data_IF_701198543330
#
_entry.id   IF_701198543330
#
_cell.length_a   1.000
_cell.length_b   1.000
_cell.length_c   1.000
_cell.angle_alpha   90.00
_cell.angle_beta   90.00
_cell.angle_gamma   90.00
#
_symmetry.space_group_name_H-M   'P 1'
#
loop_
_entity.id
_entity.type
_entity.pdbx_description
1 polymer ?
#
# COMPACT_ATOMS: atom_id res chain seq x y z
N UNK A 1 -5.87 11.86 17.43
CA UNK A 1 -5.20 11.21 16.19
C UNK A 1 -4.19 9.70 16.95
N UNK A 2 -4.88 8.90 16.64
CA UNK A 2 -4.20 7.88 17.61
C UNK A 2 -2.98 6.86 16.53
N UNK A 3 -1.80 6.74 17.33
CA UNK A 3 -0.76 6.65 16.97
C UNK A 3 -0.64 5.31 16.59
N UNK A 4 -0.79 4.58 15.44
CA UNK A 4 -0.53 3.64 15.23
C UNK A 4 1.05 2.84 15.57
N UNK A 5 1.22 2.18 16.82
CA UNK A 5 2.14 1.44 16.80
C UNK A 5 2.52 0.02 15.96
N UNK A 6 3.60 0.04 15.64
CA UNK A 6 4.30 -1.33 14.95
C UNK A 6 3.29 -2.80 15.33
N UNK A 7 3.06 -3.17 14.23
CA UNK A 7 2.86 -4.87 14.74
C UNK A 7 0.96 -4.98 13.89
N UNK A 8 0.47 -4.17 13.21
CA UNK A 8 -0.88 -4.78 13.11
C UNK A 8 -1.40 -4.28 11.61
N UNK A 9 -1.40 -5.34 10.87
CA UNK A 9 -1.29 -5.35 9.25
C UNK A 9 -2.70 -4.49 8.75
N UNK A 10 -1.94 -4.07 7.77
CA UNK A 10 -2.72 -2.43 7.11
C UNK A 10 -4.54 -2.29 7.21
N UNK A 11 -4.44 -1.63 7.80
CA UNK A 11 -6.09 -0.89 8.28
C UNK A 11 -6.41 -0.11 7.20
N UNK A 12 -6.00 -0.53 6.31
CA UNK A 12 -7.01 0.57 4.88
C UNK A 12 -6.97 -0.54 3.91
N UNK A 13 -8.01 -0.40 3.20
CA UNK A 13 -7.88 -1.07 2.03
C UNK A 13 -7.02 -0.88 0.92
N UNK A 14 -6.79 -1.70 0.17
CA UNK A 14 -5.47 -1.38 -0.70
C UNK A 14 -6.57 -0.31 -1.73
N UNK A 15 -7.98 -0.71 -2.29
CA UNK A 15 -8.67 0.18 -3.05
C UNK A 15 -8.54 1.62 -2.78
N UNK A 16 -8.86 1.85 -1.31
CA UNK A 16 -8.52 3.09 -0.56
C UNK A 16 -7.38 4.01 -0.41
N UNK A 17 -6.74 3.19 -0.71
CA UNK A 17 -4.79 3.72 -0.84
C UNK A 17 -4.89 4.17 -2.38
N UNK A 18 -5.23 3.34 -3.06
CA UNK A 18 -5.61 3.46 -4.85
C UNK A 18 -6.33 4.85 -5.21
N UNK A 19 -7.34 5.28 -4.46
CA UNK A 19 -8.73 6.49 -5.05
C UNK A 19 -7.88 7.45 -4.49
N UNK A 20 -6.99 7.53 -3.23
CA UNK A 20 -6.28 8.91 -2.66
C UNK A 20 -5.03 9.42 -2.91
N UNK A 21 -4.41 7.86 -4.07
CA UNK A 21 -3.41 8.70 -4.47
C UNK A 21 -3.98 9.07 -5.98
N UNK A 22 -4.90 8.46 -6.42
CA UNK A 22 -5.21 9.15 -7.63
C UNK A 22 -5.76 10.64 -7.77
N UNK A 23 -6.44 11.03 -6.82
CA UNK A 23 -7.09 12.54 -6.26
C UNK A 23 -6.46 13.47 -5.94
N UNK A 24 -5.18 12.67 -5.23
CA UNK A 24 -4.07 13.85 -5.41
C UNK A 24 -3.18 13.93 -6.34
N UNK A 25 -3.29 13.00 -7.16
CA UNK A 25 -1.97 12.95 -8.26
C UNK A 25 -2.81 13.98 -9.57
N UNK A 26 -4.55 13.91 -9.18
CA UNK A 26 -5.21 14.64 -10.26
C UNK A 26 -5.38 15.98 -9.43
N UNK A 27 -4.68 16.47 -8.66
CA UNK A 27 -4.54 17.59 -8.04
C UNK A 27 -5.93 17.98 -7.40
N UNK A 28 -7.07 17.45 -6.93
CA UNK A 28 -8.37 17.41 -6.30
C UNK A 28 -8.19 18.02 -4.96
N UNK A 29 -7.25 16.79 -4.23
CA UNK A 29 -7.24 17.21 -2.95
C UNK A 29 -6.12 17.08 -2.55
N UNK A 30 -5.72 17.64 -1.30
CA UNK A 30 -4.53 17.86 -1.05
C UNK A 30 -4.16 16.48 0.22
N UNK A 31 -2.70 16.25 0.29
CA UNK A 31 -2.50 14.95 0.70
C UNK A 31 -2.87 14.85 1.95
N UNK A 32 -3.02 15.64 2.61
CA UNK A 32 -4.25 15.61 4.40
C UNK A 32 -5.49 15.20 4.01
N UNK A 33 -5.90 16.47 3.19
CA UNK A 33 -7.54 16.15 2.78
C UNK A 33 -7.73 14.53 2.29
N UNK A 34 -6.94 13.79 1.34
CA UNK A 34 -7.13 12.90 0.70
C UNK A 34 -6.82 11.36 2.02
N UNK A 35 -6.00 11.77 2.77
CA UNK A 35 -5.95 10.49 4.01
C UNK A 35 -7.08 11.08 4.77
N UNK A 36 -7.84 11.99 5.55
CA UNK A 36 -8.92 12.36 6.14
C UNK A 36 -10.31 11.32 5.45
N UNK A 37 -10.16 11.37 4.15
CA UNK A 37 -11.22 11.14 2.79
C UNK A 37 -11.50 9.77 2.92
N UNK A 38 -10.71 8.97 2.72
CA UNK A 38 -10.39 8.00 2.16
C UNK A 38 -9.45 7.07 3.50
N UNK A 39 -9.70 7.79 4.63
CA UNK A 39 -9.21 7.17 5.69
C UNK A 39 -7.78 5.93 6.02
N UNK A 40 -7.30 7.08 5.30
CA UNK A 40 -5.35 6.08 4.73
C UNK A 40 -4.69 7.09 5.63
N UNK A 41 -3.59 5.88 6.33
CA UNK A 41 -1.93 7.06 6.61
C UNK A 41 -1.79 8.02 5.63
N UNK A 42 -1.48 9.35 6.08
CA UNK A 42 -0.80 10.52 5.62
C UNK A 42 0.50 10.09 5.35
N UNK A 43 1.48 9.36 6.13
CA UNK A 43 2.45 8.70 5.95
C UNK A 43 2.76 8.13 4.96
N UNK A 44 1.63 6.74 4.98
CA UNK A 44 1.17 5.88 3.55
C UNK A 44 1.29 6.53 2.17
N UNK A 45 0.49 7.59 2.25
CA UNK A 45 0.59 8.37 1.30
C UNK A 45 1.26 8.83 0.35
N UNK A 46 1.84 9.82 2.03
CA UNK A 46 3.36 10.03 0.85
C UNK A 46 3.96 9.56 0.34
N UNK A 47 4.85 8.16 1.06
CA UNK A 47 5.07 7.23 0.71
C UNK A 47 5.05 6.83 -0.82
N UNK A 48 3.49 6.89 -1.09
CA UNK A 48 3.09 6.09 -2.38
C UNK A 48 3.11 7.28 -3.55
N UNK A 49 2.88 8.32 -3.09
CA UNK A 49 2.92 9.85 -4.08
C UNK A 49 4.78 9.56 -4.52
N UNK A 50 5.95 9.73 -3.81
CA UNK A 50 6.93 9.84 -3.88
C UNK A 50 7.80 8.58 -4.10
N UNK A 51 6.66 7.83 -4.83
CA UNK A 51 7.40 6.75 -5.49
C UNK A 51 7.85 5.83 -4.71
N UNK A 52 8.32 5.70 -3.78
CA UNK A 52 9.04 4.96 -2.67
C UNK A 52 7.99 3.70 -2.51
N UNK A 53 6.86 3.28 -2.66
CA UNK A 53 5.88 1.76 -2.60
C UNK A 53 5.53 2.37 -3.76
N UNK A 54 5.41 0.98 -4.70
CA UNK A 54 4.50 1.11 -5.86
C UNK A 54 2.42 0.73 -5.04
N UNK A 55 1.57 1.16 -5.69
CA UNK A 55 0.07 1.50 -4.50
C UNK A 55 -0.38 -0.06 -4.88
N UNK A 56 -0.05 -0.64 -5.63
CA UNK A 56 -0.37 -2.03 -5.79
C UNK A 56 0.97 -3.42 -5.09
N UNK A 57 2.01 -2.82 -4.95
CA UNK A 57 3.09 -3.95 -3.68
C UNK A 57 2.15 -4.54 -2.56
N UNK A 58 2.08 -5.67 -2.60
CA UNK A 58 1.40 -6.64 -1.74
C UNK A 58 3.26 -6.01 -0.43
N UNK A 59 2.88 -5.02 0.82
CA UNK A 59 3.72 -5.23 1.71
C UNK A 59 4.24 -6.75 2.26
N UNK A 60 5.33 -7.57 1.52
CA UNK A 60 5.78 -8.14 1.93
C UNK A 60 7.44 -8.50 1.37
N UNK A 61 8.16 -9.48 1.87
CA UNK A 61 9.32 -10.04 1.11
C UNK A 61 8.67 -10.82 -0.39
N UNK A 62 9.77 -10.37 -1.74
CA UNK A 62 9.30 -10.87 -2.75
C UNK A 62 10.00 -12.65 -2.01
N UNK A 63 9.14 -13.53 -2.92
CA UNK A 63 9.33 -14.99 -2.52
C UNK A 63 10.42 -15.32 -3.42
N UNK A 64 11.89 -15.90 -2.87
CA UNK A 64 12.58 -16.18 -3.71
C UNK A 64 12.37 -17.01 -5.09
N UNK A 65 11.29 -17.69 -5.07
CA UNK A 65 11.22 -18.82 -6.05
C UNK A 65 9.77 -18.36 -6.74
N UNK A 66 9.55 -18.30 -8.22
CA UNK A 66 8.34 -17.83 -9.04
C UNK A 66 7.34 -19.16 -7.81
N UNK A 67 5.77 -18.91 -8.00
CA UNK A 67 4.87 -20.20 -7.70
C UNK A 67 5.19 -21.45 -8.76
N UNK A 68 5.75 -21.22 -9.98
CA UNK A 68 5.90 -22.48 -10.82
C UNK A 68 7.11 -23.28 -10.79
N UNK A 69 8.39 -22.72 -9.43
CA UNK A 69 9.55 -22.71 -9.13
C UNK A 69 9.13 -23.96 -8.07
N UNK A 70 8.24 -23.51 -7.05
CA UNK A 70 7.89 -24.24 -5.71
C UNK A 70 6.91 -25.73 -6.06
N UNK A 71 6.12 -25.61 -7.38
CA UNK A 71 5.19 -26.36 -7.66
C UNK A 71 5.88 -27.86 -8.17
N UNK A 72 7.08 -27.37 -8.97
CA UNK A 72 8.26 -28.20 -9.17
C UNK A 72 8.80 -29.41 -8.45
N UNK A 73 8.89 -28.25 -7.10
CA UNK A 73 9.80 -29.22 -6.24
C UNK A 73 9.15 -30.39 -5.45
N UNK A 74 7.54 -30.09 -5.33
CA UNK A 74 6.85 -30.67 -4.69
C UNK A 74 6.61 -32.29 -5.58
N UNK A 75 6.87 -32.29 -6.77
CA UNK A 75 6.52 -33.59 -7.84
C UNK A 75 7.76 -34.18 -8.31
N UNK A 76 8.62 -33.92 -7.22
CA UNK A 76 10.16 -35.25 -7.33
C UNK A 76 9.82 -35.83 -6.00
#
# INVERSE_FOLDING_TARGET
MPKQGKGMRCKYASNDMAKAVAQVQLGNLSIRKAAETFNVPRSSLHDHISGRMEVHATPGKRTVFPAEVEHLLQTC
#
